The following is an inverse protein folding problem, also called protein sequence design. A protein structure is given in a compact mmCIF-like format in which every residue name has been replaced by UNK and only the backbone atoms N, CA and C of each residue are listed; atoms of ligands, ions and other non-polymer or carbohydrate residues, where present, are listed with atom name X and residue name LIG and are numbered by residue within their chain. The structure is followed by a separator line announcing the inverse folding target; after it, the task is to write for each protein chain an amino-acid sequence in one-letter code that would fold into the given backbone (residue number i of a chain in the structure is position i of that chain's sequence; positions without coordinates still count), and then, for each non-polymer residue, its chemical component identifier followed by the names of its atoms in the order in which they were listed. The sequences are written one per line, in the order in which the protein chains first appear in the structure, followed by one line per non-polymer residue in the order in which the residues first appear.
data_IF_637889294137
#
_entry.id   IF_637889294137
#
_cell.length_a   1.000
_cell.length_b   1.000
_cell.length_c   1.000
_cell.angle_alpha   90.00
_cell.angle_beta   90.00
_cell.angle_gamma   90.00
#
_symmetry.space_group_name_H-M   'P 1'
#
loop_
_entity.id
_entity.type
_entity.pdbx_description
1 polymer ?
#
# COMPACT_ATOMS: atom_id res chain seq x y z
N UNK A 1 21.65 -3.64 -20.28
CA UNK A 1 20.51 -4.38 -18.90
C UNK A 1 19.72 -5.81 -19.71
N UNK A 2 20.17 -6.24 -20.93
CA UNK A 2 19.43 -7.32 -21.78
C UNK A 2 19.89 -8.52 -20.89
N UNK A 3 20.91 -8.69 -20.24
CA UNK A 3 21.15 -9.59 -19.14
C UNK A 3 19.68 -10.51 -18.58
N UNK A 4 19.64 -11.83 -18.93
CA UNK A 4 18.41 -12.32 -18.30
C UNK A 4 19.15 -12.31 -16.24
N UNK A 5 20.39 -12.32 -16.04
CA UNK A 5 20.53 -12.02 -14.30
C UNK A 5 20.17 -10.64 -13.96
N UNK A 6 19.69 -9.84 -14.69
CA UNK A 6 19.15 -8.07 -14.44
C UNK A 6 17.91 -8.67 -13.75
N UNK A 7 17.12 -10.02 -13.99
CA UNK A 7 15.89 -10.26 -13.09
C UNK A 7 16.35 -11.09 -11.99
N UNK A 8 17.12 -11.28 -11.58
CA UNK A 8 17.84 -11.76 -10.41
C UNK A 8 17.66 -10.39 -9.32
N UNK A 9 18.28 -9.31 -10.07
CA UNK A 9 18.61 -8.02 -10.05
C UNK A 9 17.04 -7.59 -8.83
N UNK A 10 16.37 -7.54 -9.87
CA UNK A 10 14.71 -7.22 -9.23
C UNK A 10 13.96 -7.83 -8.67
N UNK A 11 13.75 -9.43 -8.77
CA UNK A 11 13.61 -10.60 -7.79
C UNK A 11 14.21 -10.12 -6.17
N UNK A 12 15.64 -10.36 -6.32
CA UNK A 12 16.34 -10.17 -5.33
C UNK A 12 16.24 -8.42 -4.33
N UNK A 13 16.58 -7.43 -5.06
CA UNK A 13 16.74 -6.29 -4.42
C UNK A 13 15.34 -5.47 -4.52
N UNK A 14 14.62 -5.66 -5.26
CA UNK A 14 13.34 -5.04 -5.35
C UNK A 14 12.34 -5.21 -4.09
N UNK A 15 12.35 -7.10 -4.40
CA UNK A 15 11.83 -8.03 -3.31
C UNK A 15 11.92 -7.76 -2.00
N UNK A 16 13.29 -7.63 -1.84
CA UNK A 16 13.53 -6.99 -0.40
C UNK A 16 13.46 -5.73 0.31
N UNK A 17 13.31 -4.65 -0.46
CA UNK A 17 13.43 -3.41 -0.40
C UNK A 17 12.00 -3.22 -0.44
N UNK A 18 11.73 -3.70 -1.50
CA UNK A 18 10.00 -3.36 -1.50
C UNK A 18 9.16 -4.09 -0.41
N UNK A 19 9.15 -5.32 0.40
CA UNK A 19 9.13 -6.07 1.05
C UNK A 19 8.06 -7.38 0.31
N UNK A 20 8.28 -7.25 -1.25
CA UNK A 20 7.15 -7.94 -1.75
C UNK A 20 7.90 -9.55 -1.37
N UNK A 21 8.73 -10.01 -0.66
CA UNK A 21 8.51 -11.63 -0.10
C UNK A 21 7.48 -11.66 0.78
N UNK A 22 7.10 -10.66 1.47
CA UNK A 22 5.82 -11.16 2.91
C UNK A 22 4.96 -10.82 1.95
N UNK A 23 4.18 -10.56 0.63
CA UNK A 23 3.28 -10.38 0.01
C UNK A 23 2.67 -12.07 -0.25
N UNK A 24 3.64 -13.12 0.15
CA UNK A 24 3.30 -14.90 0.15
C UNK A 24 2.80 -14.90 1.25
N UNK A 25 3.30 -14.37 2.46
CA UNK A 25 2.54 -14.51 3.60
C UNK A 25 1.53 -13.82 4.18
N UNK A 26 1.13 -12.77 3.76
CA UNK A 26 0.11 -12.11 3.92
C UNK A 26 -1.37 -12.88 4.06
N UNK A 27 -2.04 -13.21 4.94
CA UNK A 27 -3.71 -13.55 4.64
C UNK A 27 -5.05 -12.70 4.90
N UNK A 28 -5.44 -11.68 4.18
CA UNK A 28 -6.72 -11.27 4.49
C UNK A 28 -8.03 -12.51 4.25
N UNK A 29 -8.56 -11.63 5.67
CA UNK A 29 -9.40 -11.97 6.19
C UNK A 29 -10.42 -12.68 5.01
N UNK A 30 -11.07 -13.68 4.44
CA UNK A 30 -11.87 -14.24 3.55
C UNK A 30 -13.86 -13.67 3.40
N UNK A 31 -13.98 -13.40 5.10
CA UNK A 31 -14.90 -13.24 5.28
C UNK A 31 -15.35 -11.45 4.58
N UNK A 32 -13.89 -10.54 5.24
CA UNK A 32 -13.98 -9.40 4.47
C UNK A 32 -13.79 -9.15 3.20
N UNK A 33 -12.52 -10.53 2.38
CA UNK A 33 -12.31 -9.99 1.12
C UNK A 33 -11.97 -11.43 0.55
N UNK A 34 -13.36 -12.04 0.32
CA UNK A 34 -13.56 -13.02 -0.45
C UNK A 34 -12.94 -13.79 -1.47
N UNK A 35 -12.67 -12.32 -2.49
CA UNK A 35 -11.90 -12.29 -4.05
C UNK A 35 -10.54 -12.45 -3.36
N UNK A 36 -10.04 -12.28 -2.66
CA UNK A 36 -8.37 -12.53 -2.45
C UNK A 36 -8.13 -13.79 -2.54
N UNK A 37 -7.02 -13.96 -3.54
CA UNK A 37 -6.66 -15.37 -3.21
C UNK A 37 -5.24 -15.59 -4.31
N UNK A 38 -4.56 -16.37 -4.23
CA UNK A 38 -2.84 -16.79 -4.80
C UNK A 38 -2.80 -16.24 -6.15
N UNK A 39 -3.77 -16.73 -6.83
CA UNK A 39 -3.88 -15.61 -8.44
C UNK A 39 -3.46 -14.01 -8.50
N UNK A 40 -4.34 -13.63 -7.70
CA UNK A 40 -4.24 -11.70 -7.07
C UNK A 40 -3.01 -11.52 -6.56
N UNK A 41 -3.07 -12.26 -5.18
CA UNK A 41 -1.56 -12.39 -4.25
C UNK A 41 0.18 -12.03 -5.49
N UNK A 42 -0.03 -13.62 -6.40
CA UNK A 42 0.98 -12.99 -7.62
C UNK A 42 0.74 -12.26 -8.40
N UNK A 43 -0.38 -11.49 -8.93
CA UNK A 43 -0.54 -10.39 -9.88
C UNK A 43 0.02 -9.58 -9.45
N UNK A 44 -0.23 -8.91 -7.98
CA UNK A 44 0.47 -8.04 -7.15
C UNK A 44 1.96 -7.55 -6.93
N UNK A 45 2.70 -9.06 -6.81
CA UNK A 45 3.72 -9.27 -7.08
C UNK A 45 4.48 -8.80 -8.44
N UNK A 46 3.80 -9.68 -9.53
CA UNK A 46 4.66 -9.04 -10.79
C UNK A 46 3.95 -8.01 -11.59
N UNK A 47 2.82 -6.67 -11.35
CA UNK A 47 2.73 -5.54 -11.48
C UNK A 47 3.74 -4.82 -11.03
N UNK A 48 4.68 -5.24 -9.86
CA UNK A 48 5.26 -4.22 -8.57
C UNK A 48 7.02 -4.51 -9.70
N UNK A 49 7.23 -5.64 -9.85
CA UNK A 49 8.14 -6.38 -10.62
C UNK A 49 8.34 -5.57 -12.17
N UNK A 50 7.30 -5.65 -12.83
CA UNK A 50 7.48 -5.14 -13.94
C UNK A 50 7.27 -3.98 -14.04
N UNK A 51 7.23 -2.93 -13.03
CA UNK A 51 7.22 -1.54 -12.94
C UNK A 51 8.66 -1.02 -12.73
N UNK A 52 9.37 -2.12 -12.04
CA UNK A 52 10.59 -1.89 -11.20
C UNK A 52 11.43 -2.26 -12.88
N UNK A 53 11.33 -2.94 -13.27
CA UNK A 53 11.54 -3.41 -14.55
C UNK A 53 11.66 -2.80 -15.57
N UNK A 54 10.44 -2.28 -15.81
CA UNK A 54 10.12 -0.94 -17.14
C UNK A 54 11.06 0.23 -16.75
N UNK A 55 11.67 0.87 -15.59
CA UNK A 55 12.38 1.94 -15.04
C UNK A 55 13.59 1.79 -15.43
N UNK A 56 14.14 0.47 -15.05
CA UNK A 56 15.48 0.13 -15.23
C UNK A 56 15.92 -0.39 -16.55
N UNK A 57 15.31 -1.08 -17.34
CA UNK A 57 15.38 -1.47 -18.71
C UNK A 57 14.98 0.26 -19.76
N UNK A 58 13.96 0.66 -19.28
CA UNK A 58 13.62 1.78 -20.37
C UNK A 58 14.39 3.18 -20.37
N UNK A 59 15.53 2.70 -19.17
CA UNK A 59 16.14 4.07 -18.25
C UNK A 59 15.53 5.50 -18.23
N UNK A 60 14.28 4.92 -17.39
CA UNK A 60 13.54 6.19 -17.03
C UNK A 60 14.01 6.95 -15.91
N UNK A 61 13.08 7.98 -15.69
CA UNK A 61 13.55 7.99 -14.01
C UNK A 61 13.02 7.55 -13.10
N UNK A 62 13.91 7.24 -11.90
CA UNK A 62 13.92 6.50 -10.86
C UNK A 62 12.43 7.54 -10.21
N UNK A 63 12.03 8.86 -10.41
CA UNK A 63 10.99 8.94 -10.07
C UNK A 63 9.49 8.34 -10.55
N UNK A 64 9.47 7.70 -11.38
CA UNK A 64 8.57 7.28 -12.12
C UNK A 64 7.99 5.58 -11.26
N UNK A 65 8.79 5.39 -10.45
CA UNK A 65 8.83 4.38 -9.09
C UNK A 65 7.45 5.16 -8.12
N UNK A 66 7.57 6.47 -7.74
CA UNK A 66 6.85 7.05 -7.13
C UNK A 66 5.37 7.76 -8.15
N UNK A 67 5.64 8.29 -9.26
CA UNK A 67 4.57 9.17 -9.90
C UNK A 67 4.50 8.50 -11.46
N UNK A 68 4.76 7.18 -11.97
CA UNK A 68 4.32 6.31 -12.84
C UNK A 68 2.47 6.67 -13.28
N UNK A 69 2.20 7.27 -14.17
CA UNK A 69 0.65 7.21 -14.78
C UNK A 69 0.24 5.78 -15.59
N UNK A 70 1.31 5.04 -15.02
CA UNK A 70 1.42 3.61 -16.16
C UNK A 70 0.92 2.95 -15.31
N UNK A 71 0.56 0.87 -15.02
CA UNK A 71 0.86 0.16 -14.13
C UNK A 71 0.96 -0.84 -15.29
N UNK A 72 1.24 -2.20 -14.46
CA UNK A 72 0.98 -3.74 -15.59
C UNK A 72 -0.12 -4.27 -14.90
N UNK A 73 -1.18 -4.30 -15.69
CA UNK A 73 -2.02 -5.67 -15.55
C UNK A 73 -2.06 -6.83 -16.02
N UNK A 74 -2.71 -8.27 -15.55
CA UNK A 74 -3.34 -8.64 -16.20
C UNK A 74 -5.31 -9.01 -16.05
N UNK A 75 -5.73 -9.70 -16.92
CA UNK A 75 -7.21 -9.62 -16.54
C UNK A 75 -7.86 -9.68 -15.21
N UNK A 76 -7.22 -10.75 -14.33
CA UNK A 76 -7.49 -11.05 -12.86
C UNK A 76 -6.89 -9.02 -12.29
N UNK A 77 -5.87 -8.65 -12.25
CA UNK A 77 -6.01 -7.23 -11.83
C UNK A 77 -6.63 -6.79 -12.21
N UNK A 78 -6.60 -6.59 -13.67
CA UNK A 78 -7.61 -5.58 -13.97
C UNK A 78 -8.71 -5.05 -13.20
N UNK A 79 -9.55 -6.25 -12.97
CA UNK A 79 -10.96 -6.55 -12.42
C UNK A 79 -10.74 -5.88 -11.07
N UNK A 80 -9.70 -6.55 -10.48
CA UNK A 80 -9.89 -5.90 -8.99
C UNK A 80 -9.19 -4.38 -9.03
N UNK A 81 -8.64 -3.50 -9.89
CA UNK A 81 -8.45 -1.97 -9.89
C UNK A 81 -9.69 -1.72 -10.35
N UNK A 82 -10.50 -2.38 -11.18
CA UNK A 82 -11.52 -1.62 -12.31
C UNK A 82 -11.49 -1.18 -13.45
N UNK A 83 -9.53 -1.61 -13.84
CA UNK A 83 -9.44 -1.13 -15.51
C UNK A 83 -10.35 -2.12 -16.42
N UNK A 84 -11.01 -1.08 -17.53
CA UNK A 84 -11.69 -2.04 -18.08
C UNK A 84 -11.06 -2.64 -19.64
N UNK A 85 -11.50 -3.80 -20.06
CA UNK A 85 -11.70 -3.88 -21.32
C UNK A 85 -9.65 -4.71 -21.40
N UNK A 86 -9.17 -5.84 -20.45
CA UNK A 86 -7.99 -6.16 -20.26
C UNK A 86 -9.05 -7.71 -20.10
N UNK A 87 -8.05 -8.62 -20.72
CA UNK A 87 -8.55 -9.56 -21.17
C UNK A 87 -6.93 -10.66 -20.90
N UNK A 88 -7.23 -11.66 -20.68
CA UNK A 88 -6.57 -13.01 -20.39
C UNK A 88 -5.28 -12.85 -19.47
N UNK A 89 -4.41 -13.78 -19.16
CA UNK A 89 -3.27 -14.09 -18.29
C UNK A 89 -1.73 -12.80 -18.25
N UNK A 90 -1.89 -12.71 -19.37
CA UNK A 90 -0.46 -12.15 -19.97
C UNK A 90 -0.53 -10.59 -19.23
N UNK A 91 0.33 -10.42 -18.74
CA UNK A 91 0.45 -8.52 -18.55
C UNK A 91 0.80 -7.77 -19.57
N UNK A 92 0.47 -6.91 -19.09
CA UNK A 92 0.45 -5.45 -20.36
C UNK A 92 0.50 -4.10 -20.04
N UNK A 93 1.43 -2.99 -20.04
CA UNK A 93 1.27 -2.01 -19.58
C UNK A 93 -0.18 -1.13 -19.84
N UNK A 94 -0.50 -0.46 -19.00
CA UNK A 94 -1.87 0.21 -19.37
C UNK A 94 -1.64 1.59 -18.43
N UNK A 95 -2.13 2.52 -19.37
CA UNK A 95 -1.86 3.98 -18.73
C UNK A 95 -3.20 3.97 -17.79
N UNK A 96 -3.03 5.08 -16.75
CA UNK A 96 -3.91 5.18 -15.68
C UNK A 96 -4.50 6.44 -16.03
N UNK A 97 -6.05 6.23 -16.15
CA UNK A 97 -7.05 7.41 -16.83
C UNK A 97 -6.60 8.60 -15.51
N UNK A 98 -6.64 8.15 -14.18
CA UNK A 98 -7.06 8.99 -13.08
C UNK A 98 -5.50 8.68 -12.63
N UNK A 99 -5.44 10.00 -11.85
CA UNK A 99 -3.93 10.10 -11.26
C UNK A 99 -3.97 9.21 -9.41
N UNK A 100 -5.15 8.45 -9.28
CA UNK A 100 -5.50 8.02 -8.00
C UNK A 100 -4.26 7.15 -7.84
N UNK A 101 -4.08 6.35 -8.54
CA UNK A 101 -2.93 4.81 -8.81
C UNK A 101 -1.97 5.11 -9.30
N UNK A 102 -1.07 6.08 -8.68
CA UNK A 102 0.07 6.14 -9.28
C UNK A 102 1.43 5.58 -9.18
N UNK A 103 2.39 4.81 -9.13
CA UNK A 103 3.22 3.99 -8.94
C UNK A 103 3.21 3.55 -7.91
N UNK A 104 4.58 3.15 -7.29
CA UNK A 104 4.46 2.21 -6.18
C UNK A 104 3.71 2.46 -4.69
N UNK A 105 2.90 3.49 -4.77
CA UNK A 105 2.38 3.51 -3.53
C UNK A 105 1.10 3.39 -3.49
N UNK A 106 0.42 3.37 -5.14
CA UNK A 106 -1.02 2.64 -5.67
C UNK A 106 -0.60 1.41 -5.58
N UNK A 107 0.10 0.12 -6.21
CA UNK A 107 0.57 -1.25 -5.90
C UNK A 107 -0.20 -1.84 -4.99
N UNK A 108 -1.10 -2.63 -4.98
CA UNK A 108 -1.70 -3.64 -4.49
C UNK A 108 -1.00 -4.43 -3.34
N UNK A 109 0.49 -4.77 -4.16
CA UNK A 109 1.79 -5.61 -3.03
C UNK A 109 2.13 -4.38 -1.91
N UNK A 110 2.33 -3.43 -1.83
CA UNK A 110 2.51 -2.41 -1.29
C UNK A 110 1.30 -2.32 -0.35
N UNK A 111 0.10 -2.19 -0.78
CA UNK A 111 -0.96 -1.57 0.21
C UNK A 111 -1.30 -3.03 0.94
N UNK A 112 -1.53 -3.89 0.46
CA UNK A 112 -1.57 -5.62 1.80
C UNK A 112 -0.63 -5.96 2.30
N UNK A 113 1.01 -5.56 2.08
CA UNK A 113 1.63 -6.00 2.66
C UNK A 113 2.01 -4.99 4.40
N UNK A 114 1.16 -3.69 3.90
CA UNK A 114 1.26 -2.81 5.18
C UNK A 114 -0.06 -2.31 5.50
N UNK A 115 -0.97 -3.65 5.36
CA UNK A 115 -2.46 -3.70 5.96
C UNK A 115 -2.21 -4.83 6.98
N UNK A 116 -3.48 -5.06 8.09
CA UNK A 116 -4.00 -5.74 8.88
C UNK A 116 -4.75 -7.42 7.94
N UNK A 117 -4.83 -8.28 8.52
CA UNK A 117 -6.29 -9.20 7.93
C UNK A 117 -7.27 -8.80 7.46
N UNK A 118 -8.14 -7.94 8.37
CA UNK A 118 -9.77 -7.30 7.87
C UNK A 118 -9.36 -6.16 7.84
N UNK A 119 -8.46 -5.00 7.99
CA UNK A 119 -8.37 -3.59 8.06
C UNK A 119 -7.34 -3.23 7.35
N UNK A 120 -7.13 -1.72 7.08
CA UNK A 120 -5.75 -0.74 6.50
C UNK A 120 -5.41 -0.59 7.80
N UNK A 121 -4.13 -0.33 7.73
CA UNK A 121 -3.17 0.63 9.09
C UNK A 121 -2.55 1.73 8.17
N UNK A 122 -3.16 3.13 8.80
CA UNK A 122 -2.31 4.29 8.50
C UNK A 122 -1.12 4.03 9.30
N UNK A 123 -0.43 3.73 9.88
CA UNK A 123 0.80 3.21 10.78
C UNK A 123 1.81 2.12 10.15
N UNK A 124 0.97 1.44 10.10
CA UNK A 124 1.93 0.54 9.11
C UNK A 124 2.45 0.88 7.52
N UNK A 125 1.26 1.55 6.96
CA UNK A 125 1.73 2.37 5.64
C UNK A 125 2.85 3.37 5.71
N UNK A 126 1.96 4.63 6.70
CA UNK A 126 3.41 5.10 7.07
C UNK A 126 4.60 5.10 7.90
N UNK A 127 4.63 3.93 8.52
CA UNK A 127 5.69 3.83 8.72
C UNK A 127 7.10 2.84 7.25
N UNK A 128 6.43 1.94 6.39
CA UNK A 128 6.64 1.78 5.34
C UNK A 128 7.52 2.76 4.53
N UNK A 129 6.33 3.44 4.83
CA UNK A 129 7.10 4.96 3.32
C UNK A 129 8.35 5.04 3.99
N UNK A 130 8.31 5.98 4.97
CA UNK A 130 9.54 6.73 6.22
C UNK A 130 10.79 5.16 5.87
N UNK A 131 10.23 3.93 6.41
CA UNK A 131 11.34 3.52 6.57
C UNK A 131 12.37 3.08 4.64
N UNK A 132 11.13 2.58 3.40
CA UNK A 132 11.48 2.77 2.37
C UNK A 132 11.65 2.93 1.52
N UNK A 133 10.99 4.25 1.41
CA UNK A 133 11.33 5.47 0.61
C UNK A 133 11.57 6.52 0.86
N UNK A 134 11.83 7.14 2.26
CA UNK A 134 12.55 8.35 2.86
C UNK A 134 13.59 7.77 3.86
N UNK A 135 14.10 6.47 3.70
CA UNK A 135 15.24 6.17 4.49
C UNK A 135 15.57 7.10 6.31
N UNK A 136 14.38 7.37 6.54
CA UNK A 136 14.00 7.78 7.74
C UNK A 136 12.64 6.76 8.97
N UNK A 137 13.62 5.79 9.19
CA UNK A 137 12.76 4.54 10.31
C UNK A 137 12.39 4.99 11.19
N UNK A 138 11.09 5.49 11.70
CA UNK A 138 10.73 6.20 12.89
C UNK A 138 11.35 4.94 14.20
N UNK A 139 11.68 5.83 15.51
CA UNK A 139 12.18 5.07 16.42
C UNK A 139 11.35 3.71 16.76
N UNK A 140 11.60 2.74 17.63
CA UNK A 140 11.16 1.53 17.71
C UNK A 140 9.79 2.23 18.72
N UNK A 141 8.89 1.18 18.88
CA UNK A 141 7.83 1.89 19.96
C UNK A 141 8.40 1.55 21.04
N UNK A 142 7.57 2.13 22.28
CA UNK A 142 8.09 1.80 23.83
C UNK A 142 7.52 0.75 24.06
N UNK A 143 8.59 -0.61 25.08
CA UNK A 143 7.60 -1.55 25.66
C UNK A 143 6.14 -1.04 26.15
N UNK A 144 5.44 -1.98 26.10
CA UNK A 144 3.98 -1.92 26.52
C UNK A 144 3.09 -0.70 25.99
N UNK A 145 3.06 -1.03 24.31
CA UNK A 145 2.29 0.35 24.21
C UNK A 145 1.03 -0.70 24.02
N UNK A 146 -0.50 -0.12 24.75
CA UNK A 146 -1.99 -0.55 24.68
C UNK A 146 -2.18 -0.29 22.78
N UNK A 147 -2.88 -1.27 23.03
CA UNK A 147 -3.73 -1.52 21.18
C UNK A 147 -4.99 -0.14 20.72
N UNK A 148 -5.28 -0.01 19.82
CA UNK A 148 -5.59 1.35 19.53
C UNK A 148 -7.06 0.87 19.84
N UNK A 149 -7.65 1.38 21.21
CA UNK A 149 -9.18 1.26 21.54
C UNK A 149 -9.89 1.49 20.59
N UNK A 150 -10.66 0.65 20.11
CA UNK A 150 -12.09 0.82 19.45
C UNK A 150 -13.11 1.40 20.83
N UNK A 151 -13.49 2.79 20.33
CA UNK A 151 -14.51 3.17 20.82
C UNK A 151 -15.49 2.36 21.77
N UNK A 152 -15.53 1.63 22.93
CA UNK A 152 -16.46 1.40 23.75
C UNK A 152 -18.10 1.82 23.92
N UNK A 153 -17.58 3.00 23.87
CA UNK A 153 -19.49 3.57 23.41
C UNK A 153 -19.69 4.89 22.52
N UNK A 154 -20.86 4.54 21.42
CA UNK A 154 -21.46 5.17 20.54
C UNK A 154 -21.12 5.10 19.65
N UNK A 155 -20.72 6.19 18.45
CA UNK A 155 -21.06 6.05 17.48
C UNK A 155 -19.37 5.78 16.79
N UNK A 156 -19.07 5.39 15.86
CA UNK A 156 -18.01 4.58 15.44
C UNK A 156 -17.04 5.86 15.10
N UNK A 157 -15.96 6.04 15.40
CA UNK A 157 -15.19 6.93 14.92
C UNK A 157 -14.30 6.50 13.65
N UNK A 158 -14.20 7.74 12.38
CA UNK A 158 -13.26 7.07 11.58
C UNK A 158 -11.88 6.90 11.87
N UNK A 159 -10.98 6.27 11.46
CA UNK A 159 -9.86 6.04 11.17
C UNK A 159 -8.99 7.39 11.86
N UNK A 160 -8.98 7.83 11.55
CA UNK A 160 -8.41 9.71 11.77
C UNK A 160 -8.24 9.99 12.78
N UNK A 161 -10.37 10.38 13.02
CA UNK A 161 -10.57 10.43 14.41
C UNK A 161 -9.78 9.61 16.08
N UNK A 162 -10.27 8.31 15.62
CA UNK A 162 -9.40 7.49 16.51
C UNK A 162 -7.87 7.47 16.40
N UNK A 163 -6.95 8.24 15.20
CA UNK A 163 -5.63 7.83 15.75
C UNK A 163 -5.36 9.66 16.08
N UNK A 164 -6.28 10.75 16.06
CA UNK A 164 -5.96 12.02 16.74
C UNK A 164 -6.29 11.63 18.39
N UNK A 165 -7.25 11.24 18.82
CA UNK A 165 -7.61 10.40 20.17
C UNK A 165 -6.12 9.98 20.83
N UNK A 166 -5.79 8.70 19.95
CA UNK A 166 -4.36 7.94 20.44
C UNK A 166 -3.46 8.81 20.65
N UNK A 167 -3.05 9.95 19.66
CA UNK A 167 -2.32 10.81 20.09
C UNK A 167 -2.18 12.18 20.66
N UNK A 168 -3.40 12.19 21.42
CA UNK A 168 -3.56 13.15 22.37
C UNK A 168 -1.98 12.26 23.25
N UNK A 169 -1.78 11.51 23.61
CA UNK A 169 -1.07 10.87 24.61
C UNK A 169 0.51 11.78 23.89
N UNK A 170 1.13 12.18 25.18
CA UNK A 170 2.52 13.01 24.33
C UNK A 170 3.41 11.99 23.85
N UNK A 171 3.11 10.43 24.64
CA UNK A 171 4.56 9.59 24.49
C UNK A 171 3.81 9.19 23.10
N UNK A 172 2.54 8.74 22.47
CA UNK A 172 2.73 8.13 21.32
C UNK A 172 2.61 9.06 20.06
N UNK A 173 2.01 10.34 20.56
CA UNK A 173 2.08 11.84 19.00
C UNK A 173 3.77 11.43 18.63
N UNK A 174 4.99 11.34 19.89
CA UNK A 174 6.50 11.50 18.94
C UNK A 174 6.55 10.42 18.47
N UNK A 175 6.12 9.40 17.74
CA UNK A 175 6.43 8.45 16.68
C UNK A 175 5.23 8.84 15.51
N UNK A 176 3.51 8.79 16.07
CA UNK A 176 2.30 9.01 15.18
C UNK A 176 2.39 10.20 14.62
N UNK A 177 2.93 11.51 14.58
CA UNK A 177 2.90 12.49 14.05
C UNK A 177 3.84 12.47 12.79
N UNK A 178 4.91 11.48 12.84
CA UNK A 178 5.86 11.33 11.50
C UNK A 178 4.82 10.47 10.70
N UNK A 179 4.53 8.96 11.02
CA UNK A 179 3.73 8.09 10.30
C UNK A 179 2.10 8.40 9.68
N UNK A 180 1.24 8.76 11.24
CA UNK A 180 0.47 8.57 10.34
C UNK A 180 -0.16 10.15 9.23
N UNK A 181 0.52 10.47 8.85
CA UNK A 181 0.03 11.98 7.61
C UNK A 181 0.53 10.96 6.70
N UNK A 182 1.37 10.38 6.36
CA UNK A 182 1.90 9.76 5.04
C UNK A 182 0.71 8.73 5.04
N UNK A 183 0.60 7.84 5.88
CA UNK A 183 -0.34 6.27 5.80
C UNK A 183 -1.43 6.81 5.72
N UNK A 184 -2.11 7.79 6.42
CA UNK A 184 -3.84 8.42 5.97
C UNK A 184 -3.81 8.79 4.42
N UNK A 185 -2.85 8.98 4.20
CA UNK A 185 -2.81 9.78 2.41
C UNK A 185 -3.32 8.07 1.67
N UNK A 186 -2.89 7.43 2.15
CA UNK A 186 -3.43 6.02 1.27
C UNK A 186 -4.71 5.25 1.74
N UNK A 187 -5.45 6.23 2.28
CA UNK A 187 -6.58 5.14 3.17
C UNK A 187 -7.79 5.28 2.36
N UNK A 188 -8.03 6.15 1.16
CA UNK A 188 -8.33 5.25 0.19
C UNK A 188 -8.60 4.08 -0.63
N UNK A 189 -7.50 3.63 -0.45
CA UNK A 189 -7.37 1.78 -0.46
C UNK A 189 -7.75 1.20 0.43
N UNK A 190 -8.21 0.18 0.33
CA UNK A 190 -8.76 -0.79 1.44
C UNK A 190 -7.28 -1.49 1.75
N UNK A 191 -7.78 -2.35 2.07
CA UNK A 191 -6.48 -3.87 2.95
C UNK A 191 -6.11 -4.61 1.82
N UNK A 192 -6.48 -4.91 0.74
CA UNK A 192 -6.32 -5.21 -0.50
C UNK A 192 -6.28 -4.74 -1.96
N UNK A 193 -6.17 -3.20 -1.27
CA UNK A 193 -5.48 -2.39 -2.40
C UNK A 193 -6.57 -2.23 -3.26
N UNK A 194 -7.72 -2.43 -3.17
CA UNK A 194 -9.08 -1.32 -3.79
C UNK A 194 -9.49 0.07 -3.78
N UNK A 195 -9.67 0.72 -4.51
CA UNK A 195 -9.89 1.81 -4.21
C UNK A 195 -11.59 2.29 -3.48
N UNK A 196 -11.46 3.03 -2.69
CA UNK A 196 -12.65 3.18 -1.86
C UNK A 196 -13.06 5.06 -1.34
N UNK A 197 -14.02 5.54 -1.17
CA UNK A 197 -14.31 6.61 -1.14
C UNK A 197 -15.15 6.72 0.40
N UNK A 198 -15.62 5.73 0.84
CA UNK A 198 -15.98 5.19 2.61
C UNK A 198 -15.33 4.39 3.13
N UNK A 199 -15.42 4.15 4.16
CA UNK A 199 -14.92 3.44 5.20
C UNK A 199 -15.78 2.54 6.05
N UNK A 200 -15.43 1.42 6.15
CA UNK A 200 -16.40 0.19 7.01
C UNK A 200 -17.68 0.51 7.56
N UNK A 201 -17.30 2.13 8.06
CA UNK A 201 -18.58 2.73 9.12
C UNK A 201 -19.18 3.63 8.42
N UNK A 202 -18.50 3.60 6.79
CA UNK A 202 -19.17 4.70 5.73
C UNK A 202 -19.35 5.80 5.81
N UNK A 203 -18.49 6.32 7.12
CA UNK A 203 -17.65 7.54 6.95
C UNK A 203 -17.25 8.19 5.47
N UNK A 204 -17.01 9.43 5.22
CA UNK A 204 -16.50 9.70 4.08
C UNK A 204 -15.33 10.03 4.40
N UNK A 205 -14.15 9.00 4.24
CA UNK A 205 -12.57 9.59 3.93
C UNK A 205 -11.55 10.48 3.51
N UNK A 206 -11.34 11.25 4.68
CA UNK A 206 -10.43 12.02 4.83
C UNK A 206 -9.18 11.24 4.37
N UNK A 207 -8.42 11.77 3.65
CA UNK A 207 -7.20 11.18 2.93
C UNK A 207 -6.50 12.23 2.99
N UNK A 208 -6.05 13.38 3.32
CA UNK A 208 -5.51 14.32 3.45
C UNK A 208 -4.06 14.27 4.31
N UNK A 209 -3.30 14.66 4.34
CA UNK A 209 -2.00 13.98 4.52
C UNK A 209 -0.53 14.78 4.11
N UNK A 210 0.28 15.31 5.15
CA UNK A 210 1.47 15.82 4.46
C UNK A 210 2.56 15.16 4.81
N UNK A 211 3.53 15.03 4.22
CA UNK A 211 5.19 14.56 4.50
C UNK A 211 5.61 15.43 5.82
N UNK A 212 6.31 14.40 6.48
CA UNK A 212 6.89 15.54 7.59
C UNK A 212 8.17 15.98 6.72
N UNK A 213 8.25 17.27 7.47
CA UNK A 213 9.72 18.10 6.82
C UNK A 213 10.89 17.29 7.27
#
# INVERSE_FOLDING_TARGET
LDDRRSEALIENFAGQWLTLRNVSAVQPDEDVFPDFGERLRQAFRRETELLFDSVLREERSTLDLLAADYTFVNERLARHYGIPNIRGSHFRRVQLEDSVRGGLLGHGSILTVTSYANRTSPVLRGKWILENILGTPPPPPPPDVPELETAESGTPLSMREAMEQHRANPVCASCHRLMDPPGLSLENFDAIGRWRDRSETKAVIDASGVLPD
#
